data_IF_473394522484
#
_entry.id   IF_473394522484
#
_cell.length_a   1.000
_cell.length_b   1.000
_cell.length_c   1.000
_cell.angle_alpha   90.00
_cell.angle_beta   90.00
_cell.angle_gamma   90.00
#
_symmetry.space_group_name_H-M   'P 1'
#
loop_
_entity.id
_entity.type
_entity.pdbx_description
1 polymer ?
#
# COMPACT_ATOMS: atom_id res chain seq x y z
N UNK A 1 19.32 15.13 19.29
CA UNK A 1 18.51 14.61 20.52
C UNK A 1 19.17 13.80 21.05
N UNK A 2 18.55 12.51 21.11
CA UNK A 2 19.09 11.22 21.51
C UNK A 2 20.67 11.14 22.38
N UNK A 3 21.56 11.98 21.14
CA UNK A 3 22.88 11.82 21.74
C UNK A 3 22.70 12.92 22.98
N UNK A 4 22.49 14.24 22.67
CA UNK A 4 22.24 15.20 23.98
C UNK A 4 21.87 14.75 25.44
N UNK A 5 20.45 13.82 24.72
CA UNK A 5 19.93 13.59 26.21
C UNK A 5 20.49 12.47 26.98
N UNK A 6 21.51 11.53 26.26
CA UNK A 6 22.53 10.34 26.61
C UNK A 6 23.40 11.50 27.34
N UNK A 7 24.27 12.32 27.16
CA UNK A 7 25.37 13.15 27.71
C UNK A 7 24.70 13.54 28.77
N UNK A 8 23.47 14.20 29.00
CA UNK A 8 23.41 15.35 30.21
C UNK A 8 22.67 14.03 31.65
N UNK A 9 22.07 12.93 30.92
CA UNK A 9 21.81 11.49 31.99
C UNK A 9 23.49 11.04 32.54
N UNK A 10 24.21 10.97 31.35
CA UNK A 10 25.19 10.28 32.25
C UNK A 10 26.40 11.17 32.68
N UNK A 11 25.62 12.57 32.70
CA UNK A 11 26.47 13.26 33.48
C UNK A 11 27.45 13.70 32.61
N UNK A 12 27.93 14.04 31.92
CA UNK A 12 29.11 13.67 30.74
C UNK A 12 29.37 15.42 31.42
N UNK A 13 31.26 15.66 30.76
CA UNK A 13 31.53 16.96 30.82
C UNK A 13 32.18 17.29 29.30
N UNK A 14 31.71 18.28 28.86
CA UNK A 14 32.15 18.70 27.96
C UNK A 14 33.66 18.79 27.83
N UNK A 15 34.30 18.22 27.23
CA UNK A 15 36.04 18.49 26.89
C UNK A 15 36.35 20.03 27.00
N UNK A 16 35.62 20.98 26.15
CA UNK A 16 35.90 22.43 25.71
C UNK A 16 35.75 23.18 27.03
N UNK A 17 34.32 23.36 27.26
CA UNK A 17 33.87 24.21 28.48
C UNK A 17 34.29 23.95 29.86
N UNK A 18 34.54 22.73 29.95
CA UNK A 18 34.79 21.62 31.53
C UNK A 18 33.15 22.30 32.61
N UNK A 19 32.52 22.23 31.40
CA UNK A 19 30.81 22.60 32.60
C UNK A 19 30.30 20.89 31.76
N UNK A 20 29.36 20.65 32.92
CA UNK A 20 28.32 19.85 32.48
C UNK A 20 28.00 19.99 31.34
N UNK A 21 27.69 18.70 30.19
CA UNK A 21 26.73 18.95 28.56
C UNK A 21 25.45 19.26 29.34
N UNK A 22 25.26 20.22 28.29
CA UNK A 22 23.60 20.91 28.45
C UNK A 22 23.03 20.44 27.19
N UNK A 23 21.70 20.03 26.88
CA UNK A 23 20.72 20.41 25.90
C UNK A 23 20.65 21.39 25.11
N UNK A 24 20.78 21.72 23.50
CA UNK A 24 20.35 22.65 22.43
C UNK A 24 19.48 23.14 23.13
N UNK A 25 18.08 23.03 23.59
CA UNK A 25 17.20 23.79 24.53
C UNK A 25 17.02 23.99 25.90
N UNK A 26 18.05 23.87 26.69
CA UNK A 26 18.04 23.60 28.11
C UNK A 26 18.09 25.19 28.94
N UNK A 27 18.98 26.15 28.23
CA UNK A 27 19.63 27.36 28.84
C UNK A 27 18.45 27.77 29.58
N UNK A 28 17.28 27.81 29.18
CA UNK A 28 15.76 28.54 29.72
C UNK A 28 14.66 27.90 30.48
N UNK A 29 13.56 28.76 31.34
CA UNK A 29 12.64 28.53 31.91
C UNK A 29 11.95 28.06 30.11
N UNK A 30 11.13 27.10 30.54
CA UNK A 30 10.03 26.57 28.87
C UNK A 30 10.81 26.67 27.74
N UNK A 31 12.38 26.27 27.49
CA UNK A 31 12.92 26.26 26.13
C UNK A 31 12.08 25.21 25.46
N UNK A 32 11.64 23.93 25.97
CA UNK A 32 10.87 23.17 25.89
C UNK A 32 9.69 23.42 24.63
N UNK A 33 9.39 24.12 25.11
CA UNK A 33 7.84 25.01 24.77
C UNK A 33 7.71 25.68 23.74
N UNK A 34 9.24 26.63 24.44
CA UNK A 34 9.49 28.04 23.17
C UNK A 34 10.30 27.88 22.28
N UNK A 35 10.70 26.48 21.98
CA UNK A 35 12.02 26.14 21.22
C UNK A 35 11.08 25.03 19.81
N UNK A 36 10.65 24.30 20.86
CA UNK A 36 10.70 22.89 20.36
C UNK A 36 8.42 23.22 19.59
N UNK A 37 7.74 23.25 21.02
CA UNK A 37 6.17 23.24 20.67
C UNK A 37 5.89 24.26 19.83
N UNK A 38 6.29 25.96 20.31
CA UNK A 38 5.82 26.92 19.31
C UNK A 38 6.35 26.72 18.26
N UNK A 39 7.12 26.78 17.87
CA UNK A 39 7.39 26.77 15.87
C UNK A 39 6.27 25.65 15.49
N UNK A 40 6.40 24.46 15.82
CA UNK A 40 4.90 23.63 15.15
C UNK A 40 3.56 24.16 15.27
N UNK A 41 3.71 24.88 16.75
CA UNK A 41 1.83 25.40 16.83
C UNK A 41 2.05 26.54 15.87
N UNK A 42 3.02 27.59 15.92
CA UNK A 42 2.34 28.37 14.52
C UNK A 42 2.21 28.19 13.53
N UNK A 43 2.92 27.12 12.82
CA UNK A 43 2.26 26.30 11.65
C UNK A 43 1.17 25.80 11.39
N UNK A 44 0.76 24.98 12.61
CA UNK A 44 -0.44 24.52 12.80
C UNK A 44 -1.76 25.29 12.73
N UNK A 45 -1.32 26.49 13.44
CA UNK A 45 -2.13 28.06 13.87
C UNK A 45 -2.29 28.65 12.33
N UNK A 46 -1.61 28.99 11.53
CA UNK A 46 -1.39 29.30 10.64
C UNK A 46 -2.13 28.69 9.34
N UNK A 47 -1.72 27.79 9.10
CA UNK A 47 -2.63 26.97 8.35
C UNK A 47 -4.03 26.53 8.67
N UNK A 48 -4.56 26.99 10.28
CA UNK A 48 -5.94 26.66 10.55
C UNK A 48 -6.65 27.82 9.95
N UNK A 49 -5.68 29.20 10.26
CA UNK A 49 -6.54 30.37 9.88
C UNK A 49 -6.06 30.56 8.27
N UNK A 50 -5.89 29.39 7.36
CA UNK A 50 -5.38 29.47 6.00
C UNK A 50 -6.75 28.88 5.45
N UNK A 51 -7.49 27.57 6.46
CA UNK A 51 -8.57 26.72 5.99
C UNK A 51 -10.06 27.68 5.89
N UNK A 52 -10.06 28.95 6.85
CA UNK A 52 -10.92 29.67 7.35
C UNK A 52 -12.11 29.49 7.70
N UNK A 53 -12.08 27.98 8.61
CA UNK A 53 -12.61 27.29 9.33
C UNK A 53 -13.52 26.31 8.14
N UNK A 54 -12.41 25.88 7.14
CA UNK A 54 -13.28 24.59 6.28
C UNK A 54 -13.66 25.22 4.96
N UNK A 55 -13.82 26.37 4.70
CA UNK A 55 -14.59 27.02 3.47
C UNK A 55 -13.99 26.91 2.63
N UNK A 56 -12.65 27.30 2.91
CA UNK A 56 -11.44 27.01 1.94
C UNK A 56 -11.05 25.72 0.95
N UNK A 57 -10.89 25.62 -0.07
CA UNK A 57 -10.38 24.30 -1.02
C UNK A 57 -9.44 23.86 -0.24
N UNK A 58 -9.77 22.10 0.26
CA UNK A 58 -9.28 21.35 0.31
C UNK A 58 -7.60 21.00 -0.03
N UNK A 59 -7.36 21.68 -0.86
CA UNK A 59 -6.00 21.79 -1.33
C UNK A 59 -4.80 23.03 -1.17
N UNK A 60 -5.63 23.57 -0.79
CA UNK A 60 -5.01 25.11 -0.30
C UNK A 60 -4.03 25.35 1.09
N UNK A 61 -4.84 24.02 2.02
CA UNK A 61 -4.42 24.53 3.38
C UNK A 61 -3.87 22.64 4.01
N UNK A 62 -2.84 22.81 4.62
CA UNK A 62 -2.18 21.47 5.37
C UNK A 62 -3.55 20.94 6.52
N UNK A 63 -4.03 19.28 6.59
CA UNK A 63 -4.44 19.12 7.62
C UNK A 63 -3.99 18.71 8.94
N UNK A 64 -4.10 18.24 10.10
CA UNK A 64 -3.42 17.61 10.98
C UNK A 64 -2.48 16.35 10.48
N UNK A 65 -3.58 15.42 9.75
CA UNK A 65 -2.98 14.50 9.23
C UNK A 65 -1.81 14.54 8.12
N UNK A 66 -1.76 15.57 7.27
CA UNK A 66 -0.44 16.19 6.55
C UNK A 66 0.94 16.24 7.24
N UNK A 67 0.70 17.15 8.16
CA UNK A 67 1.43 17.70 9.03
C UNK A 67 2.04 16.30 9.91
N UNK A 68 1.06 15.33 10.65
CA UNK A 68 1.65 13.75 11.17
C UNK A 68 2.51 13.29 9.92
N UNK A 69 1.89 12.83 9.06
CA UNK A 69 2.50 12.43 7.89
C UNK A 69 3.90 12.21 7.39
N UNK A 70 4.28 14.11 7.66
CA UNK A 70 5.69 14.89 7.57
C UNK A 70 6.72 14.40 8.51
N UNK A 71 6.07 13.98 9.78
CA UNK A 71 6.60 13.72 10.56
C UNK A 71 6.92 11.98 10.74
N UNK A 72 6.30 11.21 10.05
CA UNK A 72 6.37 9.69 10.02
C UNK A 72 7.39 9.58 8.17
N UNK A 73 7.64 10.35 7.93
CA UNK A 73 8.39 9.93 6.58
C UNK A 73 9.90 10.38 7.12
N UNK A 74 11.05 10.14 6.29
CA UNK A 74 12.81 10.36 6.31
C UNK A 74 12.66 11.60 5.94
N UNK A 75 12.20 12.25 5.42
CA UNK A 75 12.52 13.63 5.50
C UNK A 75 12.59 14.96 6.65
N UNK A 76 11.41 13.87 7.67
CA UNK A 76 11.42 14.71 9.04
C UNK A 76 12.59 15.01 9.85
N UNK A 77 13.41 14.04 9.33
CA UNK A 77 15.01 14.30 10.17
C UNK A 77 15.98 15.45 9.45
N UNK A 78 15.33 15.42 7.72
CA UNK A 78 15.50 17.38 6.95
C UNK A 78 15.31 18.30 8.26
N UNK A 79 14.61 18.50 8.71
CA UNK A 79 14.33 19.52 10.38
C UNK A 79 15.70 19.61 10.84
N UNK A 80 16.54 18.48 11.11
CA UNK A 80 17.59 18.86 11.96
C UNK A 80 17.05 18.81 13.97
N UNK A 81 18.18 18.75 14.53
CA UNK A 81 18.46 18.79 16.24
C UNK A 81 19.54 19.71 16.20
N UNK A 82 19.92 20.83 16.47
CA UNK A 82 18.13 21.70 17.00
C UNK A 82 17.42 22.00 16.06
N UNK A 83 16.32 22.29 15.93
CA UNK A 83 15.08 22.79 14.69
C UNK A 83 15.82 24.08 14.06
N UNK A 84 15.66 23.62 12.49
CA UNK A 84 16.44 24.46 11.85
C UNK A 84 14.54 25.44 11.39
N UNK A 85 14.21 26.05 12.25
CA UNK A 85 12.68 26.82 11.62
C UNK A 85 13.06 27.73 10.67
N UNK A 86 14.24 28.51 11.32
CA UNK A 86 13.97 29.61 9.54
C UNK A 86 14.37 28.98 8.35
N UNK A 87 15.53 27.99 7.88
CA UNK A 87 15.68 27.86 6.67
C UNK A 87 14.65 26.10 6.39
N UNK A 88 14.05 25.51 7.18
CA UNK A 88 13.27 24.56 6.61
C UNK A 88 11.82 25.02 6.30
N UNK A 89 11.57 24.06 4.76
CA UNK A 89 10.52 24.35 3.87
C UNK A 89 9.15 23.79 5.38
N UNK A 90 9.02 23.02 5.73
CA UNK A 90 8.17 22.48 6.72
C UNK A 90 7.34 23.63 7.77
N UNK A 91 7.89 24.71 8.46
CA UNK A 91 7.94 25.81 9.21
C UNK A 91 7.16 27.07 7.84
N UNK A 92 7.70 26.66 6.38
CA UNK A 92 7.02 27.87 5.55
C UNK A 92 5.28 27.52 5.52
N UNK A 93 4.92 28.47 6.06
CA UNK A 93 3.06 28.76 5.17
C UNK A 93 2.64 29.53 4.41
N UNK A 94 2.51 29.30 3.10
CA UNK A 94 1.57 30.47 1.80
C UNK A 94 0.90 31.26 2.88
N UNK A 95 1.14 32.76 3.36
CA UNK A 95 0.14 33.43 3.56
C UNK A 95 -0.50 34.36 2.28
N UNK A 96 -1.59 34.81 2.50
CA UNK A 96 -2.16 35.24 1.42
C UNK A 96 -2.01 36.84 1.05
N UNK A 97 -0.79 37.71 2.05
CA UNK A 97 -0.79 39.05 1.88
C UNK A 97 0.96 39.37 1.46
N UNK A 98 1.35 38.61 0.40
CA UNK A 98 2.65 39.41 -0.41
C UNK A 98 2.00 39.37 -1.79
N UNK A 99 2.04 40.42 -2.66
CA UNK A 99 1.44 40.74 -3.78
C UNK A 99 2.18 40.17 -4.40
N UNK A 100 2.03 39.34 -5.06
CA UNK A 100 3.04 38.72 -6.62
C UNK A 100 3.64 39.81 -7.56
N UNK A 101 3.94 40.93 -7.44
CA UNK A 101 4.77 41.42 -8.20
C UNK A 101 5.78 41.05 -8.29
N UNK A 102 6.37 39.60 -9.02
CA UNK A 102 7.75 39.16 -9.82
C UNK A 102 7.37 38.40 -10.73
N UNK A 103 6.39 37.92 -10.70
CA UNK A 103 6.54 36.49 -11.68
C UNK A 103 5.85 36.75 -13.21
N UNK A 104 5.10 37.99 -12.86
CA UNK A 104 4.90 38.80 -14.71
C UNK A 104 6.43 38.97 -15.86
N UNK A 105 7.24 39.67 -14.80
CA UNK A 105 8.20 40.20 -15.44
C UNK A 105 9.27 39.17 -16.25
N UNK A 106 9.77 37.81 -15.73
CA UNK A 106 10.54 36.88 -16.52
C UNK A 106 9.61 36.23 -17.10
N UNK A 107 8.39 36.25 -18.06
CA UNK A 107 7.55 36.27 -18.77
C UNK A 107 7.74 36.67 -20.22
N UNK A 108 7.65 37.86 -19.94
CA UNK A 108 7.59 39.33 -20.68
C UNK A 108 9.44 39.24 -21.30
N UNK A 109 10.13 38.94 -20.93
CA UNK A 109 11.85 38.89 -21.52
C UNK A 109 12.64 37.60 -21.86
N UNK A 110 11.68 36.49 -21.96
CA UNK A 110 11.72 34.99 -22.80
C UNK A 110 11.54 34.92 -24.29
N UNK A 111 10.68 35.95 -24.52
CA UNK A 111 9.89 35.82 -25.96
C UNK A 111 10.10 37.06 -26.84
N UNK A 112 10.91 37.58 -26.50
CA UNK A 112 11.71 38.59 -27.67
C UNK A 112 13.28 38.37 -28.09
N UNK A 113 13.93 37.70 -27.31
CA UNK A 113 15.29 36.97 -27.99
C UNK A 113 15.33 35.70 -28.37
N UNK A 114 14.75 35.33 -29.19
CA UNK A 114 14.94 34.25 -30.16
C UNK A 114 14.68 34.18 -31.57
N UNK A 115 15.21 35.61 -31.90
CA UNK A 115 15.35 35.54 -33.91
C UNK A 115 16.18 36.56 -34.10
N UNK A 116 17.41 35.92 -34.83
CA UNK A 116 18.80 36.91 -35.20
C UNK A 116 20.31 36.35 -34.54
N UNK A 117 20.70 36.21 -34.95
CA UNK A 117 21.93 35.27 -35.90
C UNK A 117 23.15 34.88 -35.43
N UNK A 118 23.72 33.14 -35.28
CA UNK A 118 25.22 32.96 -36.18
C UNK A 118 26.06 34.43 -36.50
N UNK A 119 27.03 34.25 -35.78
CA UNK A 119 28.48 34.15 -36.01
C UNK A 119 29.42 34.41 -35.18
N UNK A 120 30.53 33.44 -34.63
CA UNK A 120 31.71 33.49 -35.31
C UNK A 120 32.83 34.71 -34.28
N UNK A 121 33.76 34.10 -33.29
CA UNK A 121 35.03 33.45 -32.83
C UNK A 121 35.75 34.84 -32.33
N UNK A 122 36.29 34.33 -31.08
CA UNK A 122 37.94 34.62 -30.40
C UNK A 122 37.95 36.25 -30.02
N UNK A 123 38.13 36.62 -28.81
CA UNK A 123 39.63 36.61 -28.38
C UNK A 123 39.61 37.17 -26.65
N UNK A 124 40.33 36.91 -25.91
CA UNK A 124 41.37 37.01 -25.13
C UNK A 124 40.87 37.86 -23.70
N UNK A 125 41.47 37.45 -22.38
CA UNK A 125 41.47 37.88 -21.22
C UNK A 125 41.30 39.37 -20.59
N UNK A 126 40.80 39.79 -19.39
CA UNK A 126 41.04 40.13 -18.06
C UNK A 126 39.69 40.63 -17.17
N UNK A 127 40.01 40.19 -16.34
CA UNK A 127 39.93 40.83 -14.67
C UNK A 127 38.21 41.58 -14.32
N UNK A 128 37.97 40.91 -13.06
CA UNK A 128 37.30 41.51 -12.00
C UNK A 128 35.84 41.79 -11.95
N UNK A 129 35.21 41.17 -11.39
CA UNK A 129 35.42 40.87 -9.68
C UNK A 129 34.12 40.15 -9.28
N UNK A 130 34.39 39.83 -7.97
CA UNK A 130 33.41 39.24 -6.95
C UNK A 130 31.96 39.18 -6.77
N UNK A 131 31.52 38.12 -7.40
CA UNK A 131 30.21 37.82 -6.58
C UNK A 131 29.35 36.60 -6.56
N UNK A 132 30.45 36.14 -5.38
CA UNK A 132 29.61 34.90 -4.47
C UNK A 132 27.99 35.23 -4.37
N UNK A 133 27.06 34.70 -5.33
CA UNK A 133 25.67 34.54 -5.10
C UNK A 133 25.23 33.08 -4.66
N UNK A 134 25.01 33.14 -3.07
CA UNK A 134 24.41 31.61 -2.63
C UNK A 134 23.58 31.42 -3.31
N UNK A 135 22.78 30.55 -3.95
CA UNK A 135 21.60 30.04 -4.56
C UNK A 135 20.50 30.28 -3.20
N UNK A 136 19.73 31.51 -3.19
CA UNK A 136 18.63 31.77 -2.43
C UNK A 136 18.09 30.37 -2.91
N UNK A 137 17.75 29.46 -2.47
CA UNK A 137 16.42 28.44 -2.25
C UNK A 137 14.90 29.32 -1.96
N UNK A 138 14.60 29.48 -3.23
CA UNK A 138 12.98 29.86 -2.68
C UNK A 138 12.00 29.19 -1.72
N UNK A 139 11.64 29.10 -0.34
CA UNK A 139 11.12 28.61 0.66
C UNK A 139 9.75 28.26 -0.56
N UNK A 140 9.59 26.57 -0.18
CA UNK A 140 8.74 26.13 -0.67
C UNK A 140 7.64 25.17 0.36
N UNK A 141 6.32 25.66 -0.31
CA UNK A 141 5.44 25.35 0.80
C UNK A 141 5.07 23.60 0.33
N UNK A 142 5.21 22.72 1.06
CA UNK A 142 4.99 21.38 0.88
C UNK A 142 3.93 20.98 0.14
N UNK A 143 3.18 21.60 0.36
CA UNK A 143 1.97 21.26 -0.40
C UNK A 143 1.00 20.15 0.30
N UNK A 144 -0.27 19.84 0.42
CA UNK A 144 -0.80 18.79 0.45
C UNK A 144 -0.39 17.26 0.29
N UNK A 145 0.55 16.50 1.71
CA UNK A 145 0.62 15.12 1.28
C UNK A 145 -1.07 14.59 1.08
N UNK A 146 -0.96 14.03 0.04
CA UNK A 146 -2.37 13.19 -0.27
C UNK A 146 -2.59 12.04 0.30
N UNK A 147 -2.35 11.79 1.76
CA UNK A 147 -3.31 10.77 2.46
C UNK A 147 -4.43 11.15 2.84
N UNK A 148 -5.58 11.15 1.25
CA UNK A 148 -6.70 10.76 0.98
C UNK A 148 -6.81 9.46 1.36
N UNK A 149 -6.97 9.13 1.98
CA UNK A 149 -7.36 7.84 2.32
C UNK A 149 -8.42 7.59 0.75
N UNK A 150 -7.91 6.87 -0.16
CA UNK A 150 -8.88 6.47 -0.67
C UNK A 150 -10.18 5.65 -0.61
N UNK A 151 -11.01 6.20 0.36
CA UNK A 151 -12.04 5.49 0.87
C UNK A 151 -12.86 5.05 -0.47
N UNK A 152 -12.17 4.00 -1.24
CA UNK A 152 -12.97 3.95 -2.39
C UNK A 152 -14.28 2.76 -1.84
N UNK A 153 -15.46 2.04 -1.96
CA UNK A 153 -16.11 1.19 -1.71
C UNK A 153 -15.18 -0.24 -1.60
N UNK A 154 -14.10 -0.06 -2.83
CA UNK A 154 -13.60 -0.96 -3.07
C UNK A 154 -12.44 -1.73 -2.02
N UNK A 155 -12.35 -0.62 -0.87
CA UNK A 155 -11.35 -0.60 0.28
C UNK A 155 -12.22 -1.79 1.49
N UNK A 156 -13.49 -1.74 1.82
CA UNK A 156 -14.63 -2.53 2.14
C UNK A 156 -14.29 -3.99 1.33
N UNK A 157 -14.91 -4.23 0.09
CA UNK A 157 -14.69 -5.06 -0.19
C UNK A 157 -13.26 -6.33 -0.75
N UNK A 158 -12.53 -4.97 0.06
CA UNK A 158 -10.73 -5.91 -0.17
C UNK A 158 -10.63 -6.45 1.51
N UNK A 159 -11.08 -5.47 2.30
CA UNK A 159 -11.00 -5.92 3.67
C UNK A 159 -11.96 -7.14 4.40
N UNK A 160 -12.58 -6.89 3.45
CA UNK A 160 -14.07 -8.41 4.18
C UNK A 160 -14.24 -9.16 2.92
N UNK A 161 -13.28 -9.92 2.34
CA UNK A 161 -12.94 -10.67 1.44
C UNK A 161 -13.52 -12.00 1.43
N UNK A 162 -13.43 -12.14 2.85
CA UNK A 162 -13.93 -13.39 3.28
C UNK A 162 -15.26 -13.63 3.14
N UNK A 163 -15.90 -13.19 3.78
CA UNK A 163 -16.83 -12.82 3.93
C UNK A 163 -18.03 -12.39 2.76
N UNK A 164 -17.48 -11.31 1.63
CA UNK A 164 -17.91 -11.46 0.70
C UNK A 164 -17.98 -12.45 -0.57
N UNK A 165 -16.86 -13.08 -0.37
CA UNK A 165 -16.98 -14.84 -1.32
C UNK A 165 -17.60 -16.00 -0.18
N UNK A 166 -18.39 -15.83 1.05
CA UNK A 166 -19.00 -16.69 1.49
C UNK A 166 -20.64 -16.33 0.88
N UNK A 167 -20.96 -15.13 0.74
CA UNK A 167 -22.48 -14.67 0.56
C UNK A 167 -22.47 -14.88 -1.01
N UNK A 168 -21.70 -14.63 -1.74
CA UNK A 168 -21.97 -15.03 -3.09
C UNK A 168 -21.86 -16.32 -4.13
N UNK A 169 -21.01 -17.37 -2.99
CA UNK A 169 -20.69 -18.83 -2.93
C UNK A 169 -22.49 -19.37 -2.29
N UNK A 170 -22.70 -18.88 -1.62
CA UNK A 170 -23.59 -19.26 -0.66
C UNK A 170 -25.06 -19.15 -1.35
N UNK A 171 -25.53 -17.43 -1.91
CA UNK A 171 -26.44 -17.21 -3.01
C UNK A 171 -26.51 -17.60 -3.85
N UNK A 172 -25.25 -18.12 -4.82
CA UNK A 172 -25.12 -19.23 -6.25
C UNK A 172 -25.78 -20.61 -5.55
N UNK A 173 -25.23 -21.34 -4.51
CA UNK A 173 -25.60 -22.61 -4.67
C UNK A 173 -27.16 -22.49 -3.75
N UNK A 174 -27.88 -21.73 -3.21
CA UNK A 174 -29.32 -21.38 -3.06
C UNK A 174 -29.94 -21.16 -4.52
N UNK A 175 -29.33 -20.43 -5.22
CA UNK A 175 -30.13 -20.45 -6.38
C UNK A 175 -29.96 -21.59 -7.18
N UNK A 176 -29.12 -22.33 -7.39
CA UNK A 176 -28.71 -23.68 -8.05
C UNK A 176 -29.83 -24.80 -7.33
N UNK A 177 -29.92 -24.78 -6.07
CA UNK A 177 -30.71 -25.35 -4.95
C UNK A 177 -32.29 -25.15 -5.48
N UNK A 178 -32.56 -23.90 -5.90
CA UNK A 178 -33.76 -23.52 -6.19
C UNK A 178 -34.04 -23.55 -7.38
N UNK A 179 -33.48 -23.74 -8.21
CA UNK A 179 -33.73 -24.19 -9.74
C UNK A 179 -33.91 -25.37 -10.24
N UNK A 180 -33.51 -26.44 -9.34
CA UNK A 180 -33.88 -27.63 -9.39
C UNK A 180 -34.68 -28.32 -8.38
N UNK A 181 -35.38 -27.66 -7.94
CA UNK A 181 -37.08 -28.20 -7.01
C UNK A 181 -37.07 -29.01 -5.91
N UNK A 182 -35.17 -28.66 -5.68
CA UNK A 182 -35.45 -30.02 -4.42
C UNK A 182 -36.37 -30.09 -2.83
N UNK A 183 -36.65 -31.42 -2.68
CA UNK A 183 -37.83 -31.57 -1.79
C UNK A 183 -36.79 -31.57 -0.72
N UNK A 184 -35.44 -32.49 -0.66
CA UNK A 184 -34.78 -33.16 0.34
C UNK A 184 -33.49 -32.67 0.09
N UNK A 185 -32.78 -32.29 1.38
CA UNK A 185 -30.96 -31.91 1.09
C UNK A 185 -29.98 -32.86 0.78
N UNK A 186 -30.70 -34.51 0.95
CA UNK A 186 -30.43 -35.67 0.50
C UNK A 186 -30.06 -35.88 -1.49
N UNK A 187 -30.92 -35.09 -1.83
CA UNK A 187 -31.29 -35.19 -3.61
C UNK A 187 -30.08 -34.17 -4.01
N UNK A 188 -29.16 -33.63 -3.36
CA UNK A 188 -27.98 -32.74 -3.65
C UNK A 188 -26.68 -33.69 -4.55
N UNK A 189 -27.03 -34.80 -3.90
CA UNK A 189 -25.96 -35.37 -4.58
C UNK A 189 -26.64 -36.60 -5.84
N UNK A 190 -27.18 -35.87 -6.59
CA UNK A 190 -28.03 -36.78 -8.08
C UNK A 190 -27.02 -35.98 -8.89
N UNK A 191 -26.20 -36.43 -9.61
CA UNK A 191 -25.32 -36.42 -10.24
C UNK A 191 -25.24 -34.73 -11.14
N UNK A 192 -26.80 -34.95 -11.68
CA UNK A 192 -27.29 -33.34 -12.82
C UNK A 192 -27.16 -31.95 -11.81
N UNK A 193 -27.87 -32.04 -10.52
CA UNK A 193 -27.27 -31.57 -9.03
C UNK A 193 -26.06 -30.88 -8.87
N UNK A 194 -25.20 -32.20 -8.57
CA UNK A 194 -23.98 -32.06 -8.34
C UNK A 194 -22.79 -31.84 -9.36
N UNK A 195 -22.84 -31.56 -10.57
CA UNK A 195 -22.64 -31.22 -11.38
C UNK A 195 -22.44 -29.44 -11.19
N UNK A 196 -23.47 -29.34 -11.49
CA UNK A 196 -24.40 -27.61 -11.30
C UNK A 196 -23.87 -27.30 -10.46
N UNK A 197 -23.56 -27.79 -9.26
CA UNK A 197 -22.95 -27.28 -8.04
C UNK A 197 -21.81 -26.83 -7.87
N UNK A 198 -21.13 -27.81 -8.39
CA UNK A 198 -19.53 -28.07 -8.36
C UNK A 198 -18.95 -26.48 -9.17
N UNK A 199 -19.94 -26.04 -10.24
CA UNK A 199 -19.92 -24.59 -10.92
C UNK A 199 -19.52 -22.76 -9.87
N UNK A 200 -20.07 -23.59 -9.04
CA UNK A 200 -19.28 -22.34 -7.41
C UNK A 200 -18.29 -22.62 -7.67
N UNK A 201 -16.77 -23.16 -7.45
CA UNK A 201 -15.53 -23.31 -7.72
C UNK A 201 -15.21 -22.44 -8.70
N UNK A 202 -15.55 -22.24 -10.00
CA UNK A 202 -15.61 -21.36 -10.70
C UNK A 202 -15.74 -19.97 -10.56
N UNK A 203 -16.96 -19.33 -10.07
CA UNK A 203 -17.19 -17.86 -9.11
C UNK A 203 -16.37 -17.70 -7.89
N UNK A 204 -15.63 -18.77 -7.52
CA UNK A 204 -14.81 -18.79 -6.08
C UNK A 204 -13.70 -18.33 -6.73
N UNK A 205 -13.02 -18.84 -8.32
CA UNK A 205 -11.71 -18.54 -8.67
C UNK A 205 -11.99 -17.18 -8.89
N UNK A 206 -12.65 -16.79 -9.63
CA UNK A 206 -13.22 -15.32 -9.97
C UNK A 206 -12.95 -14.31 -9.21
N UNK A 207 -13.62 -14.58 -8.13
CA UNK A 207 -13.19 -13.77 -6.72
C UNK A 207 -12.12 -13.99 -6.38
N UNK A 208 -11.49 -14.93 -6.30
CA UNK A 208 -9.99 -14.88 -5.91
C UNK A 208 -8.98 -14.03 -6.76
N UNK A 209 -9.41 -13.95 -8.17
CA UNK A 209 -9.25 -13.03 -8.48
C UNK A 209 -9.21 -11.57 -9.00
N UNK A 210 -10.79 -11.00 -8.49
CA UNK A 210 -10.57 -10.04 -8.50
C UNK A 210 -10.35 -9.34 -7.28
N UNK A 211 -10.16 -10.20 -6.03
CA UNK A 211 -9.19 -10.18 -4.87
C UNK A 211 -7.72 -9.90 -5.10
N UNK A 212 -7.32 -10.37 -6.00
CA UNK A 212 -5.68 -10.10 -6.20
C UNK A 212 -5.44 -9.06 -6.88
N UNK A 213 -5.89 -8.60 -7.99
CA UNK A 213 -6.35 -7.41 -9.07
C UNK A 213 -6.56 -6.44 -7.81
N UNK A 214 -7.16 -6.03 -6.86
CA UNK A 214 -7.37 -5.07 -5.56
C UNK A 214 -6.07 -4.96 -4.23
N UNK A 215 -5.57 -5.94 -4.05
CA UNK A 215 -4.41 -6.15 -3.35
C UNK A 215 -3.44 -5.18 -4.30
N UNK A 216 -3.23 -5.80 -5.42
CA UNK A 216 -2.56 -4.92 -5.95
C UNK A 216 -2.60 -3.42 -6.74
N UNK A 217 -4.33 -3.16 -6.88
CA UNK A 217 -4.01 -2.00 -6.81
C UNK A 217 -3.75 -0.67 -5.78
N UNK A 218 -4.54 -1.18 -4.82
CA UNK A 218 -4.66 -0.29 -3.12
C UNK A 218 -3.18 -0.66 -2.87
N UNK A 219 -2.13 -1.59 -3.62
CA UNK A 219 -0.51 -1.41 -2.83
C UNK A 219 0.21 -0.45 -3.88
N UNK A 220 -0.71 -0.59 -5.18
CA UNK A 220 0.14 0.72 -6.16
C UNK A 220 0.69 1.87 -5.98
N UNK A 221 0.27 2.65 -5.15
CA UNK A 221 0.79 4.15 -4.00
C UNK A 221 2.13 3.29 -3.43
N UNK A 222 1.97 2.12 -2.76
CA UNK A 222 2.98 2.19 -2.20
C UNK A 222 3.92 1.18 -2.20
N UNK A 223 3.87 1.03 -3.75
CA UNK A 223 5.23 0.34 -4.60
C UNK A 223 6.44 0.76 -3.96
N UNK A 224 6.74 1.52 -4.28
CA UNK A 224 8.69 2.23 -3.60
C UNK A 224 9.03 1.90 -2.45
N UNK A 225 8.30 1.74 -1.47
CA UNK A 225 8.44 1.60 0.18
C UNK A 225 8.30 -0.10 0.37
N UNK A 226 7.30 -0.59 0.01
CA UNK A 226 8.18 -1.93 -0.01
C UNK A 226 8.71 -3.20 -0.01
N UNK A 227 8.88 -3.77 0.76
CA UNK A 227 9.87 -4.92 0.05
C UNK A 227 9.91 -5.23 -1.42
N UNK A 228 11.00 -6.31 -1.76
CA UNK A 228 10.95 -7.16 -2.82
C UNK A 228 9.97 -8.33 -2.46
N UNK A 229 10.26 -8.91 -1.28
CA UNK A 229 9.30 -9.99 -1.19
C UNK A 229 7.92 -10.12 -0.83
N UNK A 230 7.29 -8.34 -0.59
CA UNK A 230 5.89 -8.54 -0.98
C UNK A 230 5.54 -8.43 -1.78
N UNK A 231 6.37 -7.94 -3.23
CA UNK A 231 6.20 -7.29 -4.46
C UNK A 231 5.87 -8.76 -5.29
N UNK A 232 6.93 -9.36 -5.13
CA UNK A 232 6.89 -11.56 -5.74
C UNK A 232 5.89 -12.17 -5.29
N UNK A 233 5.17 -11.59 -4.02
CA UNK A 233 4.21 -12.53 -3.31
C UNK A 233 3.17 -11.74 -4.04
N UNK A 234 2.57 -11.05 -4.33
CA UNK A 234 1.48 -10.56 -4.82
C UNK A 234 1.45 -10.97 -6.42
N UNK A 235 2.78 -10.60 -6.97
CA UNK A 235 2.71 -11.17 -8.44
C UNK A 235 2.41 -12.68 -8.15
N UNK A 236 2.85 -13.64 -7.44
CA UNK A 236 2.89 -14.94 -7.57
C UNK A 236 0.93 -15.12 -7.19
N UNK A 237 0.50 -14.90 -6.07
CA UNK A 237 -0.82 -15.14 -5.93
C UNK A 237 -1.59 -14.56 -7.07
N UNK A 238 -1.48 -13.37 -7.55
CA UNK A 238 -1.82 -12.98 -8.88
C UNK A 238 -2.12 -13.71 -10.22
N UNK A 239 -0.68 -14.94 -10.77
CA UNK A 239 -0.37 -15.39 -11.17
C UNK A 239 -1.15 -17.09 -11.10
N UNK A 240 -1.84 -17.23 -10.15
CA UNK A 240 -2.32 -18.60 -9.06
C UNK A 240 -4.00 -18.21 -9.65
N UNK A 241 -4.67 -17.19 -9.22
CA UNK A 241 -5.76 -16.44 -9.75
C UNK A 241 -5.76 -16.80 -10.97
N UNK A 242 -5.17 -16.58 -12.01
CA UNK A 242 -5.46 -16.43 -13.45
C UNK A 242 -5.32 -17.61 -13.78
N UNK A 243 -4.51 -18.68 -13.31
CA UNK A 243 -4.10 -20.36 -13.94
C UNK A 243 -6.11 -20.69 -13.67
N UNK A 244 -6.45 -20.60 -12.01
CA UNK A 244 -7.45 -21.39 -11.61
C UNK A 244 -8.55 -20.90 -12.40
N UNK A 245 -8.75 -19.30 -13.13
CA UNK A 245 -9.85 -18.62 -13.60
C UNK A 245 -9.90 -19.12 -15.08
N UNK A 246 -8.61 -19.72 -15.44
CA UNK A 246 -8.58 -20.48 -17.10
C UNK A 246 -9.03 -21.70 -16.78
N UNK A 247 -8.47 -22.46 -16.30
CA UNK A 247 -8.39 -24.09 -15.56
C UNK A 247 -9.95 -24.22 -15.44
N UNK A 248 -10.73 -23.82 -14.69
CA UNK A 248 -11.78 -24.44 -13.77
C UNK A 248 -12.97 -24.09 -15.04
N UNK A 249 -13.12 -22.81 -16.01
CA UNK A 249 -13.94 -22.77 -17.04
C UNK A 249 -13.82 -23.20 -18.13
N UNK A 250 -12.72 -24.06 -18.26
CA UNK A 250 -11.94 -24.90 -19.39
C UNK A 250 -12.30 -26.24 -19.30
N UNK A 251 -11.81 -26.74 -17.87
CA UNK A 251 -12.31 -28.08 -17.87
C UNK A 251 -13.90 -28.28 -17.70
N UNK A 252 -14.50 -27.42 -16.76
CA UNK A 252 -15.78 -27.39 -16.52
C UNK A 252 -16.64 -27.31 -18.76
N UNK A 253 -16.43 -26.82 -19.08
CA UNK A 253 -16.58 -26.60 -20.83
C UNK A 253 -16.51 -27.46 -21.21
N UNK A 254 -14.88 -28.63 -21.09
CA UNK A 254 -14.96 -30.04 -21.65
C UNK A 254 -15.60 -31.17 -20.69
N UNK A 255 -15.93 -30.75 -19.62
CA UNK A 255 -16.71 -31.86 -18.98
C UNK A 255 -18.30 -32.00 -19.45
N UNK A 256 -18.47 -31.23 -19.53
CA UNK A 256 -20.19 -31.10 -20.25
C UNK A 256 -20.24 -31.40 -21.84
N UNK A 257 -19.18 -31.20 -22.51
CA UNK A 257 -19.21 -31.99 -23.84
C UNK A 257 -18.85 -33.25 -23.33
N UNK A 258 -18.64 -34.40 -22.92
CA UNK A 258 -18.05 -35.42 -22.77
C UNK A 258 -19.16 -36.01 -21.66
N UNK A 259 -20.51 -36.53 -22.64
CA UNK A 259 -21.19 -37.24 -20.94
C UNK A 259 -20.36 -38.69 -20.79
N UNK A 260 -20.14 -38.60 -19.56
CA UNK A 260 -19.99 -40.16 -18.81
C UNK A 260 -20.94 -41.03 -19.61
N UNK A 261 -20.37 -41.85 -20.95
CA UNK A 261 -20.91 -42.83 -21.39
C UNK A 261 -21.34 -43.95 -19.85
N UNK A 262 -22.83 -44.51 -19.64
CA UNK A 262 -22.58 -45.69 -18.72
C UNK A 262 -22.02 -46.73 -18.68
N UNK A 263 -21.23 -47.24 -17.32
CA UNK A 263 -20.33 -48.36 -17.29
C UNK A 263 -21.38 -49.53 -17.55
N UNK A 264 -20.79 -50.34 -18.18
CA UNK A 264 -21.60 -51.92 -18.75
C UNK A 264 -21.64 -52.43 -17.19
N UNK A 265 -23.40 -52.85 -16.79
CA UNK A 265 -23.97 -53.69 -15.77
C UNK A 265 -22.88 -55.18 -16.35
N UNK A 266 -21.97 -55.28 -14.68
CA UNK A 266 -22.07 -56.71 -14.82
C UNK A 266 -20.29 -56.79 -13.82
N UNK A 267 -19.98 -55.95 -13.44
CA UNK A 267 -18.24 -55.91 -12.37
C UNK A 267 -18.71 -55.29 -11.24
N UNK A 268 -18.08 -55.78 -10.26
CA UNK A 268 -18.23 -55.44 -8.72
C UNK A 268 -17.22 -54.66 -8.81
N UNK A 269 -16.68 -53.70 -9.45
CA UNK A 269 -15.99 -52.35 -9.33
C UNK A 269 -16.76 -51.41 -10.16
N UNK A 270 -17.10 -50.59 -8.74
CA UNK A 270 -18.15 -49.48 -9.29
C UNK A 270 -16.98 -48.65 -9.33
N UNK A 271 -17.06 -48.35 -10.24
CA UNK A 271 -15.79 -47.41 -11.32
C UNK A 271 -16.45 -45.86 -10.68
N UNK A 272 -16.34 -45.08 -9.94
CA UNK A 272 -16.56 -43.85 -10.23
C UNK A 272 -16.60 -43.11 -11.45
N UNK A 273 -17.14 -42.30 -12.31
CA UNK A 273 -16.87 -42.01 -13.44
C UNK A 273 -16.25 -40.23 -12.74
N UNK A 274 -14.67 -39.82 -12.74
CA UNK A 274 -14.72 -38.83 -12.35
C UNK A 274 -14.35 -37.99 -13.33
N UNK A 275 -15.31 -36.88 -13.41
CA UNK A 275 -15.23 -35.77 -15.09
C UNK A 275 -13.47 -35.31 -14.79
N UNK A 276 -12.94 -34.89 -16.08
CA UNK A 276 -11.60 -33.70 -15.38
C UNK A 276 -12.07 -32.45 -14.64
N UNK A 277 -13.37 -32.18 -14.54
CA UNK A 277 -13.42 -30.96 -14.09
C UNK A 277 -13.66 -31.09 -12.63
N UNK A 278 -14.34 -32.30 -12.26
CA UNK A 278 -14.38 -32.90 -10.80
C UNK A 278 -12.98 -33.27 -9.98
N UNK A 279 -11.94 -33.72 -10.57
CA UNK A 279 -10.57 -33.45 -10.29
C UNK A 279 -10.05 -31.88 -10.24
N UNK A 280 -10.16 -31.33 -11.19
CA UNK A 280 -9.75 -29.72 -11.06
C UNK A 280 -9.85 -29.30 -9.80
N UNK A 281 -11.43 -29.21 -9.86
CA UNK A 281 -11.71 -28.68 -8.27
C UNK A 281 -11.69 -29.47 -7.08
N UNK A 282 -11.36 -30.74 -7.25
CA UNK A 282 -10.77 -30.88 -5.85
C UNK A 282 -9.23 -30.88 -5.53
N UNK A 283 -8.20 -30.94 -6.56
CA UNK A 283 -7.05 -29.78 -6.42
C UNK A 283 -7.41 -28.19 -6.25
N UNK A 284 -8.13 -27.65 -6.77
CA UNK A 284 -8.21 -26.55 -6.57
C UNK A 284 -8.79 -25.99 -4.65
N UNK A 285 -9.26 -27.06 -4.71
CA UNK A 285 -10.25 -27.22 -2.78
C UNK A 285 -8.85 -27.32 -2.10
N UNK A 286 -8.52 -28.52 -2.28
CA UNK A 286 -7.07 -28.65 -1.52
C UNK A 286 -6.11 -27.94 -1.71
N UNK A 287 -5.68 -26.95 -2.53
CA UNK A 287 -5.22 -25.78 -2.76
C UNK A 287 -5.58 -24.46 -2.19
N UNK A 288 -6.87 -24.02 -1.42
CA UNK A 288 -6.70 -23.12 -0.79
C UNK A 288 -7.28 -23.64 0.34
N UNK A 289 -7.87 -25.11 1.21
CA UNK A 289 -8.12 -26.17 1.83
C UNK A 289 -6.52 -25.55 3.28
N UNK A 290 -5.64 -25.27 2.09
CA UNK A 290 -4.09 -25.62 3.23
C UNK A 290 -4.18 -24.75 3.90
N UNK A 291 -4.60 -23.25 3.28
CA UNK A 291 -4.41 -22.29 4.65
C UNK A 291 -5.26 -22.43 5.64
N UNK A 292 -6.58 -22.90 5.44
CA UNK A 292 -7.34 -22.84 6.60
C UNK A 292 -6.92 -23.91 7.61
N UNK A 293 -6.33 -25.01 7.22
CA UNK A 293 -5.94 -26.36 8.07
C UNK A 293 -5.03 -25.82 8.90
N UNK A 294 -3.73 -24.73 8.31
CA UNK A 294 -2.52 -24.74 8.59
C UNK A 294 -3.02 -23.20 10.10
N UNK A 295 -4.31 -22.87 10.00
CA UNK A 295 -4.70 -21.70 10.92
C UNK A 295 -5.50 -22.84 12.06
N UNK A 296 -5.87 -23.83 11.66
CA UNK A 296 -6.82 -24.31 12.79
C UNK A 296 -5.85 -25.52 13.37
N UNK A 297 -4.68 -25.94 12.66
CA UNK A 297 -3.25 -26.48 13.59
C UNK A 297 -2.28 -26.20 13.91
N UNK A 298 -2.28 -25.52 15.05
CA UNK A 298 -0.96 -24.30 15.66
C UNK A 298 0.19 -25.53 15.37
N UNK A 299 -0.12 -26.78 15.75
CA UNK A 299 1.38 -27.25 15.72
C UNK A 299 1.89 -27.50 14.59
N UNK A 300 1.39 -27.35 13.23
CA UNK A 300 1.82 -27.20 11.89
C UNK A 300 2.40 -26.26 11.73
N UNK A 301 2.04 -24.81 12.14
CA UNK A 301 3.16 -24.12 12.01
C UNK A 301 4.12 -24.07 12.84
N UNK A 302 3.87 -24.41 13.79
CA UNK A 302 5.48 -24.46 14.93
C UNK A 302 6.71 -25.40 13.95
N UNK A 303 6.18 -26.56 13.42
CA UNK A 303 6.62 -27.46 13.03
C UNK A 303 7.30 -26.83 11.73
N UNK A 304 6.84 -25.88 11.04
CA UNK A 304 7.26 -25.20 9.47
C UNK A 304 7.87 -24.30 10.04
N UNK A 305 7.80 -23.31 10.69
CA UNK A 305 8.65 -22.09 11.48
C UNK A 305 10.09 -22.76 12.21
N UNK A 306 10.05 -23.82 12.98
CA UNK A 306 11.44 -24.51 13.44
C UNK A 306 12.13 -25.44 12.22
N UNK A 307 11.83 -25.41 11.25
CA UNK A 307 12.16 -26.36 10.05
C UNK A 307 13.19 -26.02 9.32
N UNK A 308 14.58 -26.30 9.51
CA UNK A 308 15.40 -25.76 8.46
C UNK A 308 15.00 -26.09 6.79
N UNK A 309 14.09 -27.24 6.28
CA UNK A 309 14.03 -27.46 5.44
C UNK A 309 13.66 -26.21 4.25
N UNK A 310 14.20 -26.46 2.86
CA UNK A 310 13.81 -25.34 1.68
C UNK A 310 12.19 -25.38 1.39
N UNK A 311 11.66 -26.16 1.72
CA UNK A 311 9.93 -26.67 1.45
C UNK A 311 9.54 -25.86 2.37
N UNK A 312 9.57 -25.98 3.78
CA UNK A 312 9.62 -25.49 4.82
C UNK A 312 9.21 -23.78 4.80
N UNK A 313 10.57 -23.28 4.53
CA UNK A 313 10.66 -21.90 4.48
C UNK A 313 10.36 -21.09 3.42
N UNK A 314 9.61 -22.02 1.75
CA UNK A 314 8.94 -21.57 1.22
C UNK A 314 7.35 -21.69 1.58
N UNK A 315 7.11 -22.49 2.49
CA UNK A 315 5.51 -22.53 2.88
C UNK A 315 5.30 -21.71 4.05
N UNK A 316 6.51 -21.64 4.59
CA UNK A 316 6.47 -20.35 6.11
C UNK A 316 6.54 -18.87 4.89
N UNK A 317 7.34 -18.52 3.90
CA UNK A 317 7.04 -17.40 3.12
C UNK A 317 5.46 -17.18 2.54
N UNK A 318 4.70 -18.02 1.96
CA UNK A 318 3.42 -18.10 1.92
C UNK A 318 2.69 -17.90 3.00
N UNK A 319 2.56 -18.46 4.13
CA UNK A 319 2.26 -18.22 5.44
C UNK A 319 2.09 -16.75 5.89
N UNK A 320 3.08 -16.27 6.42
CA UNK A 320 3.70 -15.49 7.15
C UNK A 320 2.81 -14.12 6.88
N UNK A 321 2.20 -13.87 6.09
CA UNK A 321 1.28 -12.35 5.76
C UNK A 321 -0.13 -12.65 5.97
N UNK A 322 -0.81 -14.15 6.24
CA UNK A 322 -2.21 -14.47 6.24
C UNK A 322 -2.64 -13.88 8.10
N UNK A 323 -1.88 -13.69 8.63
CA UNK A 323 -2.20 -13.44 10.28
C UNK A 323 -1.36 -12.12 10.37
N UNK A 324 -1.75 -10.94 9.73
CA UNK A 324 -1.71 -9.21 9.77
C UNK A 324 -2.88 -8.94 9.10
#
# INVERSE_FOLDING_TARGET
MSYEMHGVLSGAISLTTWEKVMPAYGNEPESFLNNVVTPIYNVIKKEVENSKGGTTDHSAWRNYDDLNEYFWSPDCFGIGWPMRDQDHDFFFVKTKDKPVQKMEKKKKKKTEKKVEEEETQETVEENQENDENPEKNERQWLGKTNFVEIRSFWQIFRSFDRMWSFYILSLQAIIIMACHDLGSPLQLLDAAVFEDIISIFITSAILKFIQAISDIAFTWKARYTMEHSQKVKLLVKLAFAIIWNIILPVCYANSRRKYCYKAKYGSLDQEWCFTSYMVAAAIYLTSNAAEVVLFFVPSMGKYIEVSNNKICKVLAWWIQVSSS
#
